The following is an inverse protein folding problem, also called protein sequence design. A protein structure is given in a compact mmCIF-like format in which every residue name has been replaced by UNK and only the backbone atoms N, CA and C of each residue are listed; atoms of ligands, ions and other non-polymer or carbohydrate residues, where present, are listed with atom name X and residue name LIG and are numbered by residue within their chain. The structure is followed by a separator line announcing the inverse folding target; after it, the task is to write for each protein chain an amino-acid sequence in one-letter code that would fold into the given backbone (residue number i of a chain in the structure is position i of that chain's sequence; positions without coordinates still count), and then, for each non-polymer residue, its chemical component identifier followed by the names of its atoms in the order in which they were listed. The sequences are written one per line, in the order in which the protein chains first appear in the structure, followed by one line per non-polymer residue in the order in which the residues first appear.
data_IF_324316683837
#
_entry.id   IF_324316683837
#
_cell.length_a   1.000
_cell.length_b   1.000
_cell.length_c   1.000
_cell.angle_alpha   90.00
_cell.angle_beta   90.00
_cell.angle_gamma   90.00
#
_symmetry.space_group_name_H-M   'P 1'
#
loop_
_entity.id
_entity.type
_entity.pdbx_description
1 polymer ?
#
# COMPACT_ATOMS: atom_id res chain seq x y z
N UNK A 1 19.85 -3.55 -41.27
CA UNK A 1 19.19 -4.96 -41.30
C UNK A 1 19.65 -5.19 -39.35
N UNK A 2 21.58 -5.09 -39.55
CA UNK A 2 21.63 -5.14 -37.91
C UNK A 2 21.18 -4.23 -36.46
N UNK A 3 20.76 -3.38 -37.17
CA UNK A 3 19.98 -2.25 -35.99
C UNK A 3 18.46 -2.53 -35.33
N UNK A 4 18.01 -3.29 -36.62
CA UNK A 4 16.46 -3.60 -36.64
C UNK A 4 16.58 -4.99 -35.56
N UNK A 5 17.63 -6.00 -36.26
CA UNK A 5 17.47 -7.12 -34.75
C UNK A 5 18.43 -6.48 -34.11
N UNK A 6 19.00 -5.77 -33.67
CA UNK A 6 19.56 -5.16 -32.13
C UNK A 6 18.31 -4.47 -31.12
N UNK A 7 17.43 -4.04 -31.78
CA UNK A 7 16.28 -3.11 -31.56
C UNK A 7 15.32 -4.16 -31.33
N UNK A 8 15.13 -5.26 -32.08
CA UNK A 8 14.16 -5.82 -31.76
C UNK A 8 14.23 -6.76 -30.65
N UNK A 9 15.57 -7.22 -30.55
CA UNK A 9 15.98 -8.01 -29.09
C UNK A 9 16.00 -7.33 -28.15
N UNK A 10 16.35 -5.87 -27.82
CA UNK A 10 16.12 -5.67 -26.53
C UNK A 10 14.93 -5.26 -26.46
N UNK A 11 13.95 -4.61 -27.47
CA UNK A 11 12.27 -4.33 -26.83
C UNK A 11 11.88 -5.63 -26.51
N UNK A 12 12.21 -6.75 -27.05
CA UNK A 12 11.73 -8.48 -26.62
C UNK A 12 11.95 -8.92 -24.84
N UNK A 13 13.51 -8.15 -24.98
CA UNK A 13 13.73 -8.35 -23.67
C UNK A 13 13.70 -7.58 -22.26
N UNK A 14 13.03 -6.02 -22.32
CA UNK A 14 12.36 -5.26 -21.93
C UNK A 14 11.35 -5.77 -21.72
N UNK A 15 10.60 -6.09 -22.46
CA UNK A 15 9.04 -6.81 -22.10
C UNK A 15 8.98 -8.04 -21.41
N UNK A 16 9.48 -8.67 -21.65
CA UNK A 16 9.98 -9.88 -20.77
C UNK A 16 10.13 -9.59 -19.42
N UNK A 17 11.40 -8.93 -19.21
CA UNK A 17 11.47 -8.04 -17.81
C UNK A 17 10.41 -7.90 -17.28
N UNK A 18 10.15 -6.80 -17.69
CA UNK A 18 8.97 -6.17 -17.69
C UNK A 18 7.78 -7.21 -17.00
N UNK A 19 7.44 -7.71 -17.66
CA UNK A 19 6.74 -8.94 -17.42
C UNK A 19 6.77 -9.64 -16.19
N UNK A 20 7.99 -10.52 -16.16
CA UNK A 20 8.14 -10.85 -14.80
C UNK A 20 8.70 -9.85 -13.60
N UNK A 21 8.97 -8.83 -13.70
CA UNK A 21 9.03 -7.96 -12.33
C UNK A 21 7.68 -7.80 -11.93
N UNK A 22 6.78 -8.14 -12.72
CA UNK A 22 5.37 -7.62 -12.28
C UNK A 22 4.68 -8.89 -12.14
N UNK A 23 5.06 -9.94 -12.62
CA UNK A 23 4.84 -11.24 -11.91
C UNK A 23 5.22 -11.21 -10.28
N UNK A 24 6.23 -11.35 -10.03
CA UNK A 24 7.19 -10.76 -8.82
C UNK A 24 6.87 -9.68 -7.83
N UNK A 25 5.40 -9.25 -8.00
CA UNK A 25 5.37 -7.93 -7.53
C UNK A 25 4.83 -8.42 -6.26
N UNK A 26 5.57 -8.31 -4.85
CA UNK A 26 4.38 -8.67 -3.67
C UNK A 26 3.40 -8.15 -3.26
N UNK A 27 2.30 -9.00 -2.92
CA UNK A 27 1.10 -8.19 -2.54
C UNK A 27 1.44 -6.99 -1.21
N UNK A 28 0.52 -6.24 -0.77
CA UNK A 28 0.41 -5.31 -0.52
C UNK A 28 0.34 -5.53 1.25
N UNK A 29 1.09 -5.19 2.44
CA UNK A 29 1.08 -5.77 3.71
C UNK A 29 -0.25 -5.54 4.16
N UNK A 30 -1.00 -6.22 4.85
CA UNK A 30 -2.05 -6.10 6.07
C UNK A 30 -2.02 -5.03 6.95
N UNK A 31 -3.00 -3.75 7.04
CA UNK A 31 -2.97 -2.72 7.87
C UNK A 31 -3.27 -3.44 9.42
N UNK A 32 -2.55 -2.74 10.30
CA UNK A 32 -2.80 -3.29 11.73
C UNK A 32 -3.16 -2.04 12.27
N UNK A 33 -4.36 -2.01 12.71
CA UNK A 33 -5.04 -1.24 13.80
C UNK A 33 -4.24 -0.78 15.22
N UNK A 34 -4.17 -0.17 15.85
CA UNK A 34 -2.88 0.16 17.41
C UNK A 34 -3.71 1.09 17.77
N UNK A 35 -4.56 1.04 18.64
CA UNK A 35 -5.12 2.01 20.03
C UNK A 35 -3.90 3.01 20.54
N UNK A 36 -3.47 4.19 20.18
CA UNK A 36 -3.15 4.83 20.91
C UNK A 36 -3.46 5.56 22.43
N UNK A 37 -4.40 5.93 22.70
CA UNK A 37 -5.45 6.86 23.19
C UNK A 37 -6.85 6.62 23.05
N UNK A 38 -7.53 6.86 23.98
CA UNK A 38 -9.11 6.31 23.57
C UNK A 38 -9.71 6.95 22.53
N UNK A 39 -9.28 7.73 22.18
CA UNK A 39 -9.99 8.02 20.70
C UNK A 39 -9.31 8.70 19.39
N UNK A 40 -7.66 7.74 19.84
CA UNK A 40 -6.81 8.35 18.80
C UNK A 40 -6.14 6.53 18.09
N UNK A 41 -5.87 6.19 17.04
CA UNK A 41 -5.47 5.10 17.00
C UNK A 41 -4.87 5.16 15.78
N UNK A 42 -3.63 4.59 15.13
CA UNK A 42 -2.63 4.36 14.32
C UNK A 42 -3.11 2.80 13.24
N UNK A 43 -2.86 3.41 12.07
CA UNK A 43 -2.89 2.28 10.82
C UNK A 43 -0.93 2.01 10.80
N UNK A 44 -0.52 0.82 11.45
CA UNK A 44 -0.01 0.73 10.41
C UNK A 44 0.38 -0.42 9.74
N UNK A 45 1.27 -1.39 9.30
CA UNK A 45 2.14 -2.69 8.78
C UNK A 45 1.72 -3.35 9.78
N UNK A 46 1.39 -5.17 9.45
CA UNK A 46 1.41 -5.72 10.43
C UNK A 46 2.72 -6.07 10.77
N UNK A 47 3.21 -6.17 12.09
CA UNK A 47 4.74 -6.32 12.44
C UNK A 47 5.15 -7.69 11.73
N UNK A 48 4.03 -8.34 12.08
CA UNK A 48 4.19 -10.41 11.62
C UNK A 48 4.02 -10.41 10.41
N UNK A 49 3.42 -9.50 9.30
CA UNK A 49 2.50 -9.51 8.26
C UNK A 49 3.21 -9.20 6.79
N UNK A 50 3.54 -10.62 6.14
CA UNK A 50 4.09 -10.88 4.99
C UNK A 50 3.64 -9.35 3.73
N UNK A 51 4.91 -9.19 2.83
CA UNK A 51 4.85 -8.37 1.64
C UNK A 51 5.01 -6.58 1.86
N UNK A 52 4.57 -5.82 0.93
CA UNK A 52 5.66 -4.66 0.64
C UNK A 52 4.66 -3.84 1.75
N UNK A 53 5.43 -3.27 2.85
CA UNK A 53 5.43 -2.30 3.70
C UNK A 53 4.82 -1.20 2.87
N UNK A 54 4.03 -0.26 3.76
CA UNK A 54 3.40 0.94 2.94
C UNK A 54 3.73 1.94 3.22
N UNK A 55 4.78 2.41 3.52
CA UNK A 55 5.84 3.62 3.69
C UNK A 55 5.69 4.31 5.14
N UNK A 56 4.66 4.13 5.62
CA UNK A 56 4.84 4.87 6.94
C UNK A 56 3.00 4.21 7.49
N UNK A 57 2.68 5.01 9.10
CA UNK A 57 1.62 5.03 9.92
C UNK A 57 0.78 6.03 9.17
N UNK A 58 -0.70 5.88 9.61
CA UNK A 58 -2.08 7.11 9.09
C UNK A 58 -2.57 6.95 10.60
N UNK A 59 -2.75 8.40 11.44
CA UNK A 59 -3.58 8.14 12.23
C UNK A 59 -5.01 8.86 11.79
N UNK A 60 -5.74 8.00 13.12
CA UNK A 60 -7.14 8.49 13.15
C UNK A 60 -7.76 8.74 14.42
N UNK A 61 -8.13 9.89 14.05
CA UNK A 61 -8.72 10.86 15.54
C UNK A 61 -10.70 10.78 15.47
N UNK A 62 -10.91 10.19 15.78
CA UNK A 62 -12.17 10.15 16.22
C UNK A 62 -12.64 11.24 16.93
N UNK A 63 -13.11 12.63 16.91
CA UNK A 63 -13.89 13.12 17.24
C UNK A 63 -15.54 13.76 17.61
N UNK A 64 -16.07 14.07 18.34
CA UNK A 64 -17.29 13.91 19.26
C UNK A 64 -18.22 14.61 17.39
N UNK A 65 -17.70 15.24 16.33
CA UNK A 65 -18.53 15.32 15.64
C UNK A 65 -17.94 14.84 14.14
N UNK A 66 -17.06 14.14 13.66
CA UNK A 66 -16.44 13.38 12.94
C UNK A 66 -14.77 12.69 13.11
N UNK A 67 -14.25 11.81 12.22
CA UNK A 67 -13.07 11.48 12.56
C UNK A 67 -11.67 12.92 11.38
N UNK A 68 -11.10 12.49 12.23
CA UNK A 68 -9.76 13.13 11.74
C UNK A 68 -8.47 12.24 11.05
N UNK A 69 -8.49 12.28 9.86
CA UNK A 69 -7.23 11.30 9.29
C UNK A 69 -6.20 12.42 9.14
N UNK A 70 -4.93 11.96 9.21
CA UNK A 70 -3.23 12.40 9.34
C UNK A 70 -2.64 11.58 8.58
N UNK A 71 -2.12 11.98 7.75
CA UNK A 71 -1.14 11.14 6.70
C UNK A 71 -1.91 9.95 5.79
N UNK A 72 -1.57 9.70 4.74
CA UNK A 72 -1.61 8.49 3.69
C UNK A 72 -0.74 7.47 3.88
N UNK A 73 -0.97 6.75 3.42
CA UNK A 73 0.07 5.19 2.61
C UNK A 73 0.38 5.70 1.25
N UNK A 74 1.35 4.54 1.24
CA UNK A 74 2.04 4.42 -0.19
C UNK A 74 0.24 3.95 -1.03
N UNK A 75 0.55 4.53 -2.49
CA UNK A 75 -0.78 4.33 -3.56
C UNK A 75 -1.03 2.75 -2.93
N UNK A 76 -2.35 2.56 -3.46
CA UNK A 76 -3.27 1.50 -3.23
C UNK A 76 -4.26 1.45 -1.98
N UNK A 77 -3.33 1.72 -1.00
CA UNK A 77 -3.99 1.53 0.41
C UNK A 77 -5.52 2.40 1.25
N UNK A 78 -5.66 3.60 0.27
CA UNK A 78 -6.72 4.49 0.50
C UNK A 78 -8.48 3.45 1.28
N UNK A 79 -8.80 2.58 0.20
CA UNK A 79 -10.04 2.08 0.35
C UNK A 79 -9.52 1.07 1.52
N UNK A 80 -8.54 0.89 1.92
CA UNK A 80 -8.25 0.01 3.22
C UNK A 80 -7.92 0.25 4.44
N UNK A 81 -7.79 1.76 4.41
CA UNK A 81 -7.71 2.79 5.22
C UNK A 81 -9.52 3.28 5.67
N UNK A 82 -10.08 3.62 4.64
CA UNK A 82 -10.93 3.83 4.81
C UNK A 82 -12.42 2.59 5.41
N UNK A 83 -12.13 1.42 4.94
CA UNK A 83 -12.41 0.37 5.36
C UNK A 83 -12.20 0.22 7.56
N UNK A 84 -11.39 0.51 7.63
CA UNK A 84 -10.59 0.36 8.61
C UNK A 84 -11.35 1.39 9.81
N UNK A 85 -11.41 2.70 8.95
CA UNK A 85 -11.92 3.96 10.04
C UNK A 85 -13.49 3.38 10.10
N UNK A 86 -14.43 3.12 8.97
CA UNK A 86 -15.55 2.41 8.97
C UNK A 86 -15.87 1.60 10.41
N UNK A 87 -14.74 0.37 10.18
CA UNK A 87 -15.31 -0.45 11.35
C UNK A 87 -14.86 0.22 12.77
N UNK A 88 -14.05 1.39 13.12
CA UNK A 88 -14.14 2.63 14.24
C UNK A 88 -15.42 2.68 14.30
N UNK A 89 -16.05 3.21 13.11
CA UNK A 89 -17.23 4.28 13.93
C UNK A 89 -18.36 3.77 13.47
N UNK A 90 -18.70 2.60 13.12
CA UNK A 90 -20.54 2.00 13.55
C UNK A 90 -20.47 1.34 14.47
#
# INVERSE_FOLDING_TARGET
MKRVVCLGTLTLAGVFAMASANEARQARAPLFLQEVADNLYMLGNDPAGEGMRGGGNTAIFVGSAGVTLVDTKIFGYGQDILAQMGDLTN
#
